data_IF_352094199489
#
_entry.id   IF_352094199489
#
_cell.length_a   1.000
_cell.length_b   1.000
_cell.length_c   1.000
_cell.angle_alpha   90.00
_cell.angle_beta   90.00
_cell.angle_gamma   90.00
#
_symmetry.space_group_name_H-M   'P 1'
#
loop_
_entity.id
_entity.type
_entity.pdbx_description
1 polymer ?
#
# COMPACT_ATOMS: atom_id res chain seq x y z
N UNK A 1 -17.98 14.49 6.75
CA UNK A 1 -17.06 13.70 6.60
C UNK A 1 -17.27 12.51 6.45
N UNK A 2 -17.05 11.30 5.38
CA UNK A 2 -17.00 9.55 5.37
C UNK A 2 -16.59 9.50 6.58
N UNK A 3 -17.16 8.16 7.20
CA UNK A 3 -16.43 7.33 8.57
C UNK A 3 -15.33 7.02 8.44
N UNK A 4 -14.73 6.40 7.28
CA UNK A 4 -13.28 6.31 6.61
C UNK A 4 -12.52 7.33 6.72
N UNK A 5 -13.26 8.05 6.04
CA UNK A 5 -11.39 9.77 6.77
C UNK A 5 -11.43 9.78 8.36
N UNK A 6 -12.59 9.64 9.36
CA UNK A 6 -12.17 9.51 10.76
C UNK A 6 -11.53 8.67 11.43
N UNK A 7 -10.91 7.25 10.41
CA UNK A 7 -10.39 6.52 11.12
C UNK A 7 -9.06 6.44 10.12
N UNK A 8 -8.96 6.74 8.72
CA UNK A 8 -7.47 6.77 8.11
C UNK A 8 -6.51 6.93 9.14
N UNK A 9 -5.50 6.57 9.10
CA UNK A 9 -4.17 6.57 9.63
C UNK A 9 -3.66 7.23 8.71
N UNK A 10 -2.60 8.07 8.77
CA UNK A 10 -0.95 8.51 8.01
C UNK A 10 -0.65 7.39 7.87
N UNK A 11 -0.44 7.49 6.55
CA UNK A 11 0.76 6.37 5.91
C UNK A 11 1.84 7.05 5.64
N UNK A 12 3.49 6.45 6.79
CA UNK A 12 4.49 7.20 6.88
C UNK A 12 5.59 6.95 5.92
N UNK A 13 5.51 5.31 6.12
CA UNK A 13 6.60 4.29 5.49
C UNK A 13 5.65 3.20 4.67
N UNK A 14 6.29 2.32 3.26
CA UNK A 14 6.36 1.00 3.48
C UNK A 14 7.69 0.37 3.39
N UNK A 15 7.75 -0.87 2.98
CA UNK A 15 8.86 -1.76 2.73
C UNK A 15 8.34 -2.94 2.68
N UNK A 16 8.53 -3.83 1.24
CA UNK A 16 8.30 -4.99 0.84
C UNK A 16 9.40 -5.94 1.14
N UNK A 17 8.97 -7.02 1.70
CA UNK A 17 9.97 -8.25 1.83
C UNK A 17 9.70 -9.76 0.60
N UNK A 18 10.47 -9.75 -0.12
CA UNK A 18 10.31 -10.50 -0.88
C UNK A 18 10.34 -12.16 0.19
N UNK A 19 9.22 -13.13 -0.67
CA UNK A 19 9.26 -14.24 0.49
C UNK A 19 10.95 -15.31 0.12
N UNK A 20 11.59 -15.50 0.48
CA UNK A 20 12.89 -16.39 0.12
C UNK A 20 13.25 -17.37 -1.41
N UNK A 21 11.67 -18.00 -1.12
CA UNK A 21 11.82 -19.43 -1.79
C UNK A 21 10.56 -19.52 -2.71
N UNK A 22 9.47 -18.11 -2.74
CA UNK A 22 8.73 -18.35 -3.16
C UNK A 22 8.23 -16.81 -4.38
N UNK A 23 8.90 -16.84 -5.38
CA UNK A 23 9.30 -15.37 -6.06
C UNK A 23 7.51 -14.97 -6.89
N UNK A 24 6.64 -15.92 -6.31
CA UNK A 24 5.44 -14.91 -6.56
C UNK A 24 4.99 -14.49 -5.18
N UNK A 25 5.65 -14.25 -4.23
CA UNK A 25 5.10 -13.97 -2.43
C UNK A 25 5.63 -13.24 -2.25
N UNK A 26 5.35 -12.62 -1.07
CA UNK A 26 6.04 -11.68 0.15
C UNK A 26 5.12 -10.90 0.64
N UNK A 27 5.56 -10.03 1.51
CA UNK A 27 5.11 -9.32 3.16
C UNK A 27 5.70 -7.87 2.51
N UNK A 28 4.26 -7.24 2.55
CA UNK A 28 4.09 -5.88 2.60
C UNK A 28 3.77 -5.13 3.78
N UNK A 29 5.28 -4.45 4.35
CA UNK A 29 5.01 -3.84 5.64
C UNK A 29 4.72 -2.13 5.50
N UNK A 30 3.33 -1.61 6.13
CA UNK A 30 3.08 -0.41 6.39
C UNK A 30 2.85 0.48 7.74
N UNK A 31 3.72 1.21 7.21
CA UNK A 31 3.73 2.17 8.81
C UNK A 31 2.96 3.20 8.51
N UNK A 32 1.91 3.05 9.78
CA UNK A 32 1.12 4.54 10.24
C UNK A 32 1.56 5.34 11.52
N UNK A 33 1.02 6.09 11.88
CA UNK A 33 1.72 6.93 12.91
C UNK A 33 1.32 6.36 13.99
N UNK A 34 0.31 5.00 14.13
CA UNK A 34 0.16 4.33 15.59
C UNK A 34 0.88 3.17 15.66
N UNK A 35 0.59 2.08 14.38
CA UNK A 35 0.79 1.20 14.29
C UNK A 35 1.89 0.39 12.75
N UNK A 36 2.13 -0.63 12.86
CA UNK A 36 2.73 -1.27 11.75
C UNK A 36 1.52 -2.22 10.95
N UNK A 37 1.24 -2.52 9.73
CA UNK A 37 0.32 -3.20 9.39
C UNK A 37 1.68 -4.28 8.32
N UNK A 38 0.62 -5.79 8.63
CA UNK A 38 2.16 -6.69 7.95
C UNK A 38 0.72 -7.46 6.57
N UNK A 39 1.24 -7.31 5.75
CA UNK A 39 0.03 -7.78 4.75
C UNK A 39 1.15 -8.86 3.82
N UNK A 40 0.61 -9.85 3.63
CA UNK A 40 1.07 -11.15 2.84
C UNK A 40 0.39 -10.62 1.34
N UNK A 41 0.96 -10.70 0.42
CA UNK A 41 0.88 -10.19 -0.89
C UNK A 41 1.68 -11.01 -2.06
N UNK A 42 0.75 -11.44 -3.17
CA UNK A 42 1.25 -11.84 -3.98
C UNK A 42 2.19 -10.93 -5.00
N UNK A 43 2.71 -11.07 -6.05
CA UNK A 43 3.06 -10.39 -7.05
C UNK A 43 2.39 -9.83 -7.82
N UNK A 44 0.98 -10.42 -8.44
CA UNK A 44 0.24 -10.13 -8.79
C UNK A 44 -0.89 -8.88 -7.81
N UNK A 45 -0.53 -9.66 -6.98
CA UNK A 45 -1.66 -8.20 -6.08
C UNK A 45 -0.93 -6.92 -5.48
N UNK A 46 0.35 -6.99 -5.63
CA UNK A 46 1.23 -5.58 -5.72
C UNK A 46 0.91 -5.30 -7.44
N UNK A 47 1.16 -5.76 -7.97
CA UNK A 47 1.01 -5.30 -9.46
C UNK A 47 -0.19 -4.39 -9.26
N UNK A 48 -1.16 -4.94 -9.62
CA UNK A 48 -2.48 -4.14 -9.34
C UNK A 48 -2.43 -2.88 -8.16
N UNK A 49 -1.99 -3.05 -7.18
CA UNK A 49 -1.69 -2.00 -6.21
C UNK A 49 -1.08 -1.23 -6.56
N UNK A 50 0.14 -1.37 -7.27
CA UNK A 50 0.74 -0.41 -7.95
C UNK A 50 0.23 0.15 -8.60
N UNK A 51 -0.41 -0.40 -9.42
CA UNK A 51 -1.49 0.34 -11.00
C UNK A 51 -2.47 1.36 -10.15
N UNK A 52 -2.74 0.94 -9.44
CA UNK A 52 -3.91 1.67 -8.59
C UNK A 52 -3.72 3.12 -7.84
N UNK A 53 -2.50 2.90 -7.27
CA UNK A 53 -1.54 4.40 -6.47
C UNK A 53 -0.82 5.26 -7.74
N UNK A 54 -0.47 4.48 -9.00
CA UNK A 54 -0.21 5.55 -10.10
C UNK A 54 -1.59 6.24 -10.91
N UNK A 55 -2.37 5.37 -10.86
CA UNK A 55 -3.84 5.91 -11.01
C UNK A 55 -4.24 7.26 -10.57
N UNK A 56 -3.98 6.94 -8.97
CA UNK A 56 -4.50 8.09 -7.81
C UNK A 56 -3.54 9.36 -8.06
N UNK A 57 -2.17 9.31 -8.58
CA UNK A 57 -1.11 9.91 -8.66
C UNK A 57 -1.59 10.79 -9.54
N UNK A 58 -2.02 10.42 -11.11
CA UNK A 58 -2.52 11.18 -11.92
C UNK A 58 -3.59 12.02 -11.55
N UNK A 59 -4.52 11.44 -11.31
CA UNK A 59 -6.31 11.95 -10.46
C UNK A 59 -5.71 13.14 -9.45
N UNK A 60 -4.46 12.83 -8.44
CA UNK A 60 -3.56 13.85 -7.77
C UNK A 60 -2.90 15.47 -8.50
N UNK A 61 -3.07 15.22 -9.44
CA UNK A 61 -1.21 15.96 -10.50
C UNK A 61 -2.85 17.02 -11.34
N UNK A 62 -3.79 16.07 -11.52
CA UNK A 62 -4.42 16.93 -12.57
C UNK A 62 -5.83 17.97 -11.75
N UNK A 63 -5.72 17.10 -10.34
CA UNK A 63 -6.81 18.18 -9.21
C UNK A 63 -6.06 19.68 -8.46
N UNK A 64 -4.33 19.38 -9.11
CA UNK A 64 -3.75 20.57 -8.47
C UNK A 64 -4.02 22.01 -9.36
#
# INVERSE_FOLDING_TARGET
>A
MALEHMKAEMLLGYQFFPHPDMATLGVLRLDTENEQHWVLVTKQSLRELAKACTKHLGDLEEAQ
#
